data_IF_030563639546
#
_entry.id   IF_030563639546
#
_cell.length_a   1.000
_cell.length_b   1.000
_cell.length_c   1.000
_cell.angle_alpha   90.00
_cell.angle_beta   90.00
_cell.angle_gamma   90.00
#
_symmetry.space_group_name_H-M   'P 1'
#
loop_
_entity.id
_entity.type
_entity.pdbx_description
1 polymer ?
#
# COMPACT_ATOMS: atom_id res chain seq x y z
N UNK A 1 3.06 -4.53 61.14
CA UNK A 1 2.64 -4.99 59.88
C UNK A 1 3.13 -5.92 59.36
N UNK A 2 2.81 -7.17 58.97
CA UNK A 2 3.23 -8.32 57.96
C UNK A 2 2.69 -8.23 56.36
N UNK A 3 3.32 -8.15 55.78
CA UNK A 3 3.21 -7.98 54.49
C UNK A 3 2.26 -9.21 53.94
N UNK A 4 1.02 -9.34 53.28
CA UNK A 4 0.94 -10.23 52.74
C UNK A 4 1.00 -10.34 51.37
N UNK A 5 1.77 -11.33 51.48
CA UNK A 5 2.65 -12.22 50.10
C UNK A 5 1.82 -12.63 49.39
N UNK A 6 0.74 -12.15 48.19
CA UNK A 6 0.01 -13.05 47.22
C UNK A 6 0.85 -13.58 46.58
N UNK A 7 0.34 -14.81 46.68
CA UNK A 7 1.62 -15.85 45.49
C UNK A 7 0.52 -16.21 44.44
N UNK A 8 1.53 -15.32 42.91
CA UNK A 8 0.98 -15.49 41.71
C UNK A 8 1.78 -16.82 41.25
N UNK A 9 0.59 -17.58 40.73
CA UNK A 9 1.12 -19.24 40.45
C UNK A 9 0.28 -18.70 38.77
N UNK A 10 1.86 -19.16 38.01
CA UNK A 10 1.61 -18.87 36.66
C UNK A 10 1.58 -20.03 35.87
N UNK A 11 0.43 -19.83 34.77
CA UNK A 11 0.57 -21.42 34.21
C UNK A 11 0.80 -21.25 32.87
N UNK A 12 1.66 -21.72 31.81
CA UNK A 12 1.61 -21.98 30.31
C UNK A 12 0.16 -21.93 29.64
N UNK A 13 0.27 -21.04 28.61
CA UNK A 13 -0.93 -21.27 28.11
C UNK A 13 -0.32 -21.02 26.30
N UNK A 14 -0.52 -21.96 25.53
CA UNK A 14 -0.11 -22.45 24.45
C UNK A 14 1.17 -22.53 23.89
N UNK A 15 1.62 -22.58 22.74
CA UNK A 15 3.09 -22.25 21.93
C UNK A 15 3.99 -21.97 22.70
N UNK A 16 5.34 -22.13 22.90
CA UNK A 16 6.46 -21.57 23.32
C UNK A 16 7.16 -20.74 21.66
N UNK A 17 7.15 -20.14 21.37
CA UNK A 17 7.72 -19.46 20.17
C UNK A 17 9.57 -18.68 20.40
N UNK A 18 10.28 -19.07 19.50
CA UNK A 18 11.38 -18.18 19.52
C UNK A 18 11.57 -17.60 18.07
N UNK A 19 11.43 -16.37 18.31
CA UNK A 19 11.49 -15.25 17.09
C UNK A 19 12.88 -14.59 16.60
N UNK A 20 13.21 -14.36 15.33
CA UNK A 20 14.21 -14.43 14.83
C UNK A 20 14.33 -13.21 13.58
N UNK A 21 14.73 -12.00 13.80
CA UNK A 21 14.73 -10.93 13.18
C UNK A 21 15.68 -11.18 11.73
N UNK A 22 14.50 -11.60 10.51
CA UNK A 22 14.88 -11.09 8.92
C UNK A 22 15.18 -10.09 8.66
N UNK A 23 13.58 -9.15 8.59
CA UNK A 23 13.58 -7.58 7.74
C UNK A 23 13.15 -6.60 8.56
N UNK A 24 13.42 -5.30 8.32
CA UNK A 24 12.60 -4.37 8.45
C UNK A 24 12.30 -3.60 7.49
N UNK A 25 10.89 -3.60 7.31
CA UNK A 25 10.00 -2.63 6.33
C UNK A 25 9.65 -1.65 7.04
N UNK A 26 9.52 -0.14 5.63
CA UNK A 26 8.45 0.69 6.24
C UNK A 26 6.87 0.61 6.07
N UNK A 27 6.33 0.97 7.21
CA UNK A 27 4.86 0.48 7.01
C UNK A 27 3.95 -0.81 6.97
N UNK A 28 3.16 -0.77 6.55
CA UNK A 28 2.86 -2.14 5.99
C UNK A 28 2.38 -2.61 4.52
N UNK A 29 3.51 -3.04 4.17
CA UNK A 29 3.75 -3.64 3.01
C UNK A 29 4.44 -2.34 1.73
N UNK A 30 4.73 -1.49 2.46
CA UNK A 30 5.20 -0.26 1.20
C UNK A 30 5.99 -0.77 0.61
N UNK A 31 7.05 -2.09 1.13
CA UNK A 31 7.95 -2.58 0.48
C UNK A 31 9.49 -1.71 0.12
N UNK A 32 9.59 -0.50 1.39
CA UNK A 32 10.87 0.05 1.35
C UNK A 32 11.63 -0.59 2.79
N UNK A 33 12.63 -1.28 2.80
CA UNK A 33 13.76 -2.37 2.86
C UNK A 33 14.61 -1.58 3.89
N UNK A 34 14.41 -1.51 4.89
CA UNK A 34 15.41 -0.86 6.35
C UNK A 34 16.73 -2.10 6.56
N UNK A 35 16.58 -2.74 6.76
CA UNK A 35 17.38 -3.80 7.20
C UNK A 35 16.85 -5.46 6.79
N UNK A 36 18.12 -6.23 6.44
CA UNK A 36 17.79 -7.71 6.23
C UNK A 36 18.85 -8.29 6.60
N UNK A 37 18.84 -9.65 7.15
CA UNK A 37 19.77 -10.32 8.02
C UNK A 37 20.97 -10.70 7.01
N UNK A 38 20.04 -11.43 5.85
CA UNK A 38 20.82 -12.26 4.72
C UNK A 38 21.27 -11.35 3.20
N UNK A 39 20.35 -10.12 3.07
CA UNK A 39 20.20 -9.76 1.97
C UNK A 39 21.04 -8.47 2.22
N UNK A 40 22.28 -8.06 1.63
CA UNK A 40 22.23 -6.73 1.93
C UNK A 40 22.31 -6.35 0.21
N UNK A 41 22.17 -5.18 0.33
CA UNK A 41 22.23 -3.98 -0.85
C UNK A 41 23.15 -2.63 -0.79
N UNK A 42 23.76 -2.74 -2.24
CA UNK A 42 24.50 -1.24 -2.12
C UNK A 42 23.64 -0.20 -2.35
N UNK A 43 24.10 0.96 -2.06
CA UNK A 43 23.64 2.20 -2.07
C UNK A 43 22.98 2.38 -3.49
N UNK A 44 24.17 2.12 -4.52
CA UNK A 44 23.32 2.24 -5.63
C UNK A 44 22.56 1.26 -6.48
N UNK A 45 22.37 -0.05 -5.65
CA UNK A 45 20.95 -0.84 -6.20
C UNK A 45 19.89 -0.34 -5.37
N UNK A 46 19.38 0.38 -4.38
CA UNK A 46 19.09 0.79 -3.53
C UNK A 46 18.19 1.93 -4.30
N UNK A 47 18.70 3.03 -4.54
CA UNK A 47 18.79 3.66 -5.28
C UNK A 47 18.16 3.57 -6.95
N UNK A 48 18.48 2.99 -7.75
CA UNK A 48 17.99 2.29 -8.86
C UNK A 48 16.31 1.72 -8.53
N UNK A 49 16.37 1.14 -7.47
CA UNK A 49 15.09 0.60 -7.10
C UNK A 49 13.83 1.61 -6.71
N UNK A 50 14.50 2.71 -5.95
CA UNK A 50 13.83 3.94 -5.96
C UNK A 50 13.25 4.63 -6.81
N UNK A 51 13.97 4.79 -7.90
CA UNK A 51 14.04 5.38 -9.11
C UNK A 51 12.68 5.01 -9.80
N UNK A 52 13.40 3.34 -10.19
CA UNK A 52 11.72 2.99 -10.61
C UNK A 52 10.75 2.47 -10.08
N UNK A 53 10.81 2.81 -8.73
CA UNK A 53 9.73 2.43 -8.23
C UNK A 53 8.93 4.16 -8.75
N UNK A 54 9.31 5.38 -8.57
CA UNK A 54 9.20 6.72 -8.68
C UNK A 54 8.09 6.33 -10.01
N UNK A 55 9.20 6.31 -11.16
CA UNK A 55 9.28 6.09 -12.68
C UNK A 55 7.61 5.19 -12.91
N UNK A 56 7.57 4.08 -12.13
CA UNK A 56 6.46 2.95 -12.06
C UNK A 56 4.92 4.03 -11.50
N UNK A 57 5.16 4.78 -10.39
CA UNK A 57 4.16 5.89 -9.99
C UNK A 57 3.43 6.19 -10.86
N UNK A 58 4.65 7.34 -11.40
CA UNK A 58 4.09 8.22 -12.48
C UNK A 58 3.32 8.12 -12.87
N UNK A 59 4.00 6.87 -13.81
CA UNK A 59 3.45 6.02 -15.03
C UNK A 59 1.85 5.96 -15.14
N UNK A 60 1.82 5.18 -13.49
CA UNK A 60 0.33 4.83 -13.15
C UNK A 60 -0.45 5.84 -12.82
N UNK A 61 -0.09 7.03 -12.48
CA UNK A 61 -1.02 8.18 -12.08
C UNK A 61 -1.06 9.31 -13.44
N UNK A 62 -0.51 9.26 -14.48
CA UNK A 62 -0.81 9.69 -15.95
C UNK A 62 -1.87 8.58 -16.70
N UNK A 63 -1.59 7.56 -16.49
CA UNK A 63 -2.46 6.70 -16.65
C UNK A 63 -3.83 6.88 -16.13
N UNK A 64 -3.85 6.99 -15.21
CA UNK A 64 -4.95 7.16 -14.13
C UNK A 64 -5.86 8.65 -14.58
N UNK A 65 -5.07 9.42 -14.74
CA UNK A 65 -5.73 10.94 -15.09
C UNK A 65 -6.23 10.22 -16.45
N UNK A 66 -5.34 9.92 -17.10
CA UNK A 66 -5.81 9.97 -18.78
C UNK A 66 -7.20 8.93 -19.13
N UNK A 67 -7.23 8.09 -18.34
CA UNK A 67 -8.89 6.98 -18.04
C UNK A 67 -10.22 8.06 -17.24
N UNK A 68 -9.68 9.23 -16.53
CA UNK A 68 -10.60 9.84 -15.93
C UNK A 68 -11.13 10.84 -16.97
N UNK A 69 -10.35 11.45 -17.59
CA UNK A 69 -10.66 12.83 -18.78
C UNK A 69 -11.21 11.93 -19.78
N UNK A 70 -11.07 10.58 -19.85
CA UNK A 70 -11.86 9.66 -21.37
C UNK A 70 -13.31 9.24 -20.92
N UNK A 71 -13.56 9.04 -19.47
CA UNK A 71 -14.46 8.74 -19.01
C UNK A 71 -15.30 9.82 -18.72
N UNK A 72 -14.94 11.28 -18.20
CA UNK A 72 -15.80 12.39 -18.40
C UNK A 72 -16.09 12.56 -19.91
N UNK A 73 -15.31 12.70 -20.47
CA UNK A 73 -15.58 13.07 -21.98
C UNK A 73 -16.67 12.70 -22.39
N UNK A 74 -16.60 11.48 -22.55
CA UNK A 74 -17.75 9.80 -22.70
C UNK A 74 -18.83 10.00 -21.75
N UNK A 75 -19.18 10.69 -20.35
CA UNK A 75 -20.33 10.76 -20.00
C UNK A 75 -20.67 12.07 -20.73
N UNK A 76 -19.83 13.83 -20.78
CA UNK A 76 -20.61 14.49 -21.63
C UNK A 76 -21.18 14.41 -22.86
N UNK A 77 -20.61 13.45 -23.52
CA UNK A 77 -20.91 13.25 -24.98
C UNK A 77 -21.99 12.63 -25.34
N UNK A 78 -22.21 11.38 -23.93
CA UNK A 78 -23.69 10.71 -23.65
C UNK A 78 -24.65 11.56 -22.80
N UNK A 79 -24.43 12.90 -22.58
CA UNK A 79 -25.69 13.72 -22.04
C UNK A 79 -26.16 14.76 -22.81
N UNK A 80 -24.91 15.07 -24.02
CA UNK A 80 -25.25 16.04 -24.77
C UNK A 80 -25.71 15.16 -25.93
N UNK A 81 -25.17 13.92 -26.33
CA UNK A 81 -26.45 13.09 -27.31
C UNK A 81 -27.61 12.93 -27.01
N UNK A 82 -27.91 12.06 -25.38
CA UNK A 82 -29.00 12.16 -24.75
C UNK A 82 -29.97 13.79 -24.79
N UNK A 83 -29.82 14.35 -25.13
CA UNK A 83 -30.05 15.73 -25.35
C UNK A 83 -30.37 16.48 -26.58
N UNK A 84 -29.42 15.96 -27.51
CA UNK A 84 -29.72 15.79 -28.56
C UNK A 84 -31.03 15.34 -29.69
N UNK A 85 -31.14 14.06 -28.99
CA UNK A 85 -32.09 12.85 -29.62
C UNK A 85 -33.45 12.90 -29.16
N UNK A 86 -33.65 13.81 -27.69
CA UNK A 86 -34.73 14.19 -26.66
C UNK A 86 -35.75 15.12 -27.71
N UNK A 87 -35.23 16.44 -28.66
CA UNK A 87 -35.92 17.27 -29.03
C UNK A 87 -36.42 16.69 -30.19
N UNK A 88 -35.96 15.22 -30.96
CA UNK A 88 -36.65 14.71 -32.29
C UNK A 88 -38.04 13.93 -31.69
N UNK A 89 -38.55 14.20 -30.86
CA UNK A 89 -39.84 12.95 -30.36
C UNK A 89 -41.02 14.39 -30.65
N UNK A 90 -41.01 15.36 -31.35
CA UNK A 90 -41.83 16.07 -31.27
C UNK A 90 -42.45 16.62 -32.66
#
# INVERSE_FOLDING_TARGET
MKSQQSAVRLTEIGPRMTLQLIKIEEGLSDGKVLYHSFIKKTEEEISAMLERKEKKLKLKNERKQKQEQNVQKKQQQKEENKYVIAPCVI
#
